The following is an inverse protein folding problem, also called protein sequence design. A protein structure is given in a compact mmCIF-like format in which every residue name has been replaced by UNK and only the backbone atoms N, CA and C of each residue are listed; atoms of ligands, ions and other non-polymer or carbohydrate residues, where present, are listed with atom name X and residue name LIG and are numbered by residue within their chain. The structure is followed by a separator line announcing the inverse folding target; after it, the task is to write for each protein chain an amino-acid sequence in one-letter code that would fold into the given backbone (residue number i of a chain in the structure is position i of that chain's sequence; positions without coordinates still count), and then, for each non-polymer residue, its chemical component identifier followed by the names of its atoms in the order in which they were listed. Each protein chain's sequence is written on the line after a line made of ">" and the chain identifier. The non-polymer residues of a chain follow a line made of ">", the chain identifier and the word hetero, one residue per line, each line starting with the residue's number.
data_IF_821755178880
#
_entry.id   IF_821755178880
#
_cell.length_a   1.000
_cell.length_b   1.000
_cell.length_c   1.000
_cell.angle_alpha   90.00
_cell.angle_beta   90.00
_cell.angle_gamma   90.00
#
_symmetry.space_group_name_H-M   'P 1'
#
loop_
_entity.id
_entity.type
_entity.pdbx_description
1 polymer ?
#
# COMPACT_ATOMS: atom_id res chain seq x y z
N UNK A 1 -29.56 50.43 22.27
CA UNK A 1 -28.72 49.53 22.84
C UNK A 1 -28.20 48.35 22.13
N UNK A 2 -29.24 47.70 21.23
CA UNK A 2 -28.76 46.51 20.38
C UNK A 2 -27.30 46.51 19.27
N UNK A 3 -27.10 48.02 18.68
CA UNK A 3 -25.82 48.00 17.89
C UNK A 3 -24.79 47.93 18.30
N UNK A 4 -24.31 48.67 20.01
CA UNK A 4 -23.35 48.71 20.31
C UNK A 4 -22.85 46.57 20.95
N UNK A 5 -23.83 46.18 20.61
CA UNK A 5 -23.68 44.77 21.31
C UNK A 5 -23.52 44.14 20.12
N UNK A 6 -23.97 44.12 19.02
CA UNK A 6 -23.73 43.61 17.82
C UNK A 6 -21.96 43.99 17.54
N UNK A 7 -21.64 44.89 17.48
CA UNK A 7 -20.64 45.38 17.47
C UNK A 7 -19.50 45.01 18.56
N UNK A 8 -19.46 44.57 19.58
CA UNK A 8 -18.97 43.89 20.19
C UNK A 8 -18.65 42.49 20.07
N UNK A 9 -20.11 41.99 19.66
CA UNK A 9 -19.51 40.20 19.33
C UNK A 9 -18.98 40.49 18.22
N UNK A 10 -19.03 41.31 17.06
CA UNK A 10 -18.40 41.05 15.78
C UNK A 10 -17.18 40.94 15.77
N UNK A 11 -16.15 42.12 16.87
CA UNK A 11 -14.79 41.71 17.04
C UNK A 11 -14.63 40.94 17.91
N UNK A 12 -15.17 39.47 17.89
CA UNK A 12 -14.61 38.17 18.83
C UNK A 12 -14.40 37.55 18.21
N UNK A 13 -14.72 37.53 16.52
CA UNK A 13 -15.36 36.36 15.97
C UNK A 13 -13.39 36.62 14.57
N UNK A 14 -12.74 37.31 15.62
CA UNK A 14 -10.75 37.22 14.88
C UNK A 14 -10.71 36.22 14.89
N UNK A 15 -10.88 35.14 14.33
CA UNK A 15 -9.93 33.93 14.17
C UNK A 15 -9.12 33.89 13.57
N UNK A 16 -7.88 33.58 14.21
CA UNK A 16 -6.40 34.12 13.78
C UNK A 16 -6.30 33.14 12.60
N UNK A 17 -6.50 33.87 11.12
CA UNK A 17 -5.98 32.73 10.33
C UNK A 17 -4.69 33.09 10.57
N UNK A 18 -3.79 32.01 11.51
CA UNK A 18 -2.67 31.42 11.44
C UNK A 18 -2.42 30.68 10.61
N UNK A 19 -1.41 31.99 9.37
CA UNK A 19 -0.69 31.05 8.52
C UNK A 19 -0.07 30.07 8.39
N UNK A 20 0.44 28.96 8.09
CA UNK A 20 0.35 27.40 8.10
C UNK A 20 1.67 27.82 8.72
N UNK A 21 1.55 27.81 10.22
CA UNK A 21 2.91 27.65 11.05
C UNK A 21 3.14 26.36 11.73
N UNK A 22 4.86 25.90 11.83
CA UNK A 22 4.89 24.70 12.67
C UNK A 22 5.50 24.90 13.54
N UNK A 23 5.30 24.65 14.96
CA UNK A 23 6.18 24.82 15.99
C UNK A 23 6.80 23.66 16.53
N UNK A 24 8.14 24.05 16.64
CA UNK A 24 8.71 23.15 17.46
C UNK A 24 8.92 23.07 18.44
N UNK A 25 7.49 21.93 19.77
CA UNK A 25 7.96 22.18 20.95
C UNK A 25 8.37 21.10 21.71
N UNK A 26 9.21 21.76 22.69
CA UNK A 26 9.82 20.71 23.27
C UNK A 26 8.42 20.14 25.33
N UNK A 27 8.24 18.87 24.90
CA UNK A 27 6.91 18.94 26.46
C UNK A 27 7.12 17.37 26.95
N UNK A 28 7.63 17.81 28.34
CA UNK A 28 8.22 16.50 28.97
C UNK A 28 9.27 15.73 28.20
N UNK A 29 10.32 16.56 28.01
CA UNK A 29 11.49 16.21 27.31
C UNK A 29 11.37 15.77 25.95
N UNK A 30 9.88 15.68 25.21
CA UNK A 30 9.87 14.93 23.96
C UNK A 30 9.27 16.48 22.73
N UNK A 31 9.93 15.76 21.61
CA UNK A 31 9.93 17.14 20.89
C UNK A 31 8.66 16.64 19.77
N UNK A 32 7.30 17.39 19.96
CA UNK A 32 6.39 17.61 19.31
C UNK A 32 6.62 18.50 18.05
N UNK A 33 5.93 18.53 17.25
CA UNK A 33 5.90 19.58 16.02
C UNK A 33 4.14 19.22 15.96
N UNK A 34 3.55 21.12 16.06
CA UNK A 34 2.49 21.08 16.00
C UNK A 34 1.76 22.81 15.07
N UNK A 35 0.76 22.63 14.66
CA UNK A 35 0.29 23.75 14.20
C UNK A 35 -0.12 24.84 15.11
N UNK A 36 -0.63 24.19 16.64
CA UNK A 36 -0.77 25.52 17.36
C UNK A 36 0.26 25.77 18.57
N UNK A 37 0.24 26.84 18.99
CA UNK A 37 1.47 27.52 19.59
C UNK A 37 1.82 26.81 20.73
N UNK A 38 3.22 25.88 20.95
CA UNK A 38 3.09 25.26 22.21
C UNK A 38 2.77 25.69 23.50
N UNK A 39 2.62 24.99 24.49
CA UNK A 39 1.61 25.21 25.43
C UNK A 39 2.33 25.90 26.45
N UNK A 40 3.68 25.58 26.39
CA UNK A 40 4.76 26.68 27.56
C UNK A 40 4.79 27.83 26.88
N UNK A 41 4.42 28.45 25.64
CA UNK A 41 4.43 29.14 24.61
C UNK A 41 5.88 29.37 24.49
N UNK A 42 6.93 28.75 24.88
CA UNK A 42 8.02 29.01 23.87
C UNK A 42 8.48 28.05 23.37
N UNK A 43 8.22 27.64 21.97
CA UNK A 43 8.44 26.76 20.66
C UNK A 43 10.46 27.11 20.19
N UNK A 44 10.81 25.97 20.55
CA UNK A 44 12.31 25.45 20.13
C UNK A 44 12.32 26.35 18.79
N UNK A 45 11.14 26.35 17.84
CA UNK A 45 11.71 27.01 16.43
C UNK A 45 10.25 26.92 15.66
N UNK A 46 10.20 28.08 15.23
CA UNK A 46 8.57 28.17 14.37
C UNK A 46 9.04 27.97 12.77
N UNK A 47 8.48 27.51 11.98
CA UNK A 47 8.56 27.89 11.05
C UNK A 47 7.55 27.92 9.90
N UNK A 48 7.35 28.54 8.90
CA UNK A 48 6.17 29.31 7.97
C UNK A 48 5.71 28.20 6.91
N UNK A 49 5.11 26.60 6.89
CA UNK A 49 4.91 25.85 6.33
C UNK A 49 3.87 26.25 5.29
N UNK A 50 4.78 26.51 3.89
CA UNK A 50 3.60 27.38 2.95
C UNK A 50 3.87 25.84 2.13
N UNK A 51 2.05 25.93 1.42
CA UNK A 51 2.11 24.80 0.92
C UNK A 51 2.86 24.70 -0.66
N UNK A 52 3.27 23.11 -0.48
CA UNK A 52 3.69 23.08 -2.46
C UNK A 52 3.11 23.90 -2.97
N UNK A 53 3.33 24.26 -4.49
CA UNK A 53 3.24 24.89 -5.09
C UNK A 53 1.96 23.92 -6.05
N UNK A 54 0.89 23.92 -6.70
CA UNK A 54 0.28 23.28 -7.53
C UNK A 54 1.28 22.51 -8.89
N UNK A 55 1.48 21.26 -8.97
CA UNK A 55 2.00 20.64 -10.09
C UNK A 55 1.64 21.29 -11.30
N UNK A 56 2.53 22.05 -12.42
CA UNK A 56 2.66 22.33 -13.65
C UNK A 56 2.12 21.19 -14.14
N UNK A 57 1.62 21.57 -15.44
CA UNK A 57 1.02 20.93 -16.88
C UNK A 57 2.12 20.23 -16.82
N UNK A 58 2.73 20.51 -17.51
CA UNK A 58 4.94 20.16 -17.96
C UNK A 58 5.07 19.11 -16.84
N UNK A 59 5.06 19.18 -15.42
CA UNK A 59 5.30 18.16 -14.41
C UNK A 59 4.54 16.97 -14.10
N UNK A 60 3.24 17.66 -14.18
CA UNK A 60 2.25 16.02 -14.58
C UNK A 60 2.79 15.09 -15.99
N UNK A 61 2.78 16.00 -16.75
CA UNK A 61 3.01 15.01 -18.41
C UNK A 61 4.78 14.23 -18.15
N UNK A 62 5.59 15.25 -17.43
CA UNK A 62 6.39 14.41 -17.29
C UNK A 62 6.16 13.01 -16.35
N UNK A 63 5.72 12.82 -14.95
CA UNK A 63 5.25 12.09 -14.35
C UNK A 63 4.66 11.03 -14.73
N UNK A 64 3.71 11.09 -15.64
CA UNK A 64 2.75 10.63 -16.37
C UNK A 64 3.86 9.47 -17.47
N UNK A 65 4.65 10.04 -18.21
CA UNK A 65 5.65 9.45 -19.00
C UNK A 65 6.23 8.36 -18.05
N UNK A 66 6.85 8.63 -16.90
CA UNK A 66 7.45 7.93 -16.34
C UNK A 66 6.78 7.29 -15.52
N UNK A 67 5.85 7.33 -15.17
CA UNK A 67 4.81 6.11 -15.02
C UNK A 67 4.59 5.01 -15.92
N UNK A 68 3.98 5.71 -17.00
CA UNK A 68 3.62 4.58 -18.04
C UNK A 68 4.98 3.61 -18.77
N UNK A 69 6.07 4.01 -18.49
CA UNK A 69 7.46 3.66 -18.63
C UNK A 69 7.66 2.59 -17.42
N UNK A 70 7.46 2.73 -16.15
CA UNK A 70 7.84 1.82 -15.35
C UNK A 70 6.66 0.89 -15.64
N UNK A 71 5.39 1.12 -15.72
CA UNK A 71 4.32 0.11 -16.04
C UNK A 71 4.56 -1.00 -16.75
N UNK A 72 5.58 -0.36 -18.17
CA UNK A 72 5.72 -1.46 -19.14
C UNK A 72 6.79 -2.08 -18.97
N UNK A 73 7.39 -1.99 -17.96
CA UNK A 73 8.84 -2.99 -17.33
C UNK A 73 8.30 -3.67 -16.37
N UNK A 74 7.30 -3.43 -15.67
CA UNK A 74 6.89 -4.37 -14.67
C UNK A 74 6.44 -4.99 -15.52
N UNK A 75 5.40 -4.76 -16.30
CA UNK A 75 4.24 -6.05 -16.94
C UNK A 75 5.52 -6.93 -17.82
N UNK A 76 6.81 -6.28 -18.43
CA UNK A 76 7.86 -7.36 -19.36
C UNK A 76 8.19 -8.63 -18.04
N UNK A 77 8.67 -7.72 -16.55
CA UNK A 77 9.12 -8.49 -15.52
C UNK A 77 8.22 -9.51 -15.11
N UNK A 78 6.57 -9.19 -14.76
CA UNK A 78 5.22 -9.67 -14.48
C UNK A 78 5.62 -11.09 -15.43
N UNK A 79 5.55 -11.27 -17.14
CA UNK A 79 5.78 -11.67 -17.98
C UNK A 79 6.73 -12.71 -17.92
N UNK A 80 7.90 -12.35 -17.91
CA UNK A 80 9.09 -13.12 -17.95
C UNK A 80 9.30 -14.50 -16.33
N UNK A 81 8.30 -13.52 -15.19
CA UNK A 81 8.39 -14.57 -14.18
C UNK A 81 7.58 -15.56 -14.59
N UNK A 82 6.27 -15.03 -14.99
CA UNK A 82 4.90 -16.18 -15.61
C UNK A 82 5.98 -17.58 -16.64
N UNK A 83 6.85 -16.75 -17.45
CA UNK A 83 7.14 -18.27 -18.41
C UNK A 83 8.39 -18.54 -17.71
N UNK A 84 9.19 -18.32 -16.76
CA UNK A 84 9.97 -18.71 -15.81
C UNK A 84 8.75 -20.02 -15.34
N UNK A 85 7.99 -20.18 -15.60
CA UNK A 85 6.65 -21.50 -14.30
C UNK A 85 6.45 -22.35 -15.44
N UNK A 86 7.02 -22.02 -17.30
CA UNK A 86 5.94 -23.00 -17.98
C UNK A 86 7.14 -24.34 -18.39
N UNK A 87 6.49 -25.09 -17.71
CA UNK A 87 7.31 -26.77 -17.59
C UNK A 87 6.70 -26.82 -18.99
N UNK A 88 7.42 -27.85 -19.92
CA UNK A 88 7.20 -28.11 -21.20
C UNK A 88 5.87 -29.12 -21.60
N UNK A 89 5.55 -28.73 -22.38
CA UNK A 89 4.17 -28.86 -23.30
C UNK A 89 3.94 -30.94 -22.87
N UNK A 90 4.78 -31.86 -22.62
CA UNK A 90 5.23 -32.75 -22.20
C UNK A 90 5.49 -33.48 -20.70
N UNK A 91 5.63 -32.50 -20.12
CA UNK A 91 5.84 -32.08 -18.69
C UNK A 91 4.67 -32.38 -17.95
N UNK A 92 3.79 -30.88 -18.51
CA UNK A 92 2.59 -30.31 -18.22
C UNK A 92 1.48 -31.14 -18.15
N UNK A 93 1.19 -31.65 -19.35
CA UNK A 93 0.26 -32.61 -19.70
C UNK A 93 0.54 -33.94 -18.59
N UNK A 94 1.57 -34.56 -18.52
CA UNK A 94 2.08 -35.94 -17.18
C UNK A 94 1.68 -35.13 -16.05
N UNK A 95 2.23 -34.13 -15.39
CA UNK A 95 1.64 -33.47 -14.26
C UNK A 95 0.46 -33.26 -13.81
N UNK A 96 -0.62 -32.79 -14.76
CA UNK A 96 -1.91 -32.41 -14.84
C UNK A 96 -2.66 -33.87 -14.83
N UNK A 97 -2.05 -34.64 -15.47
CA UNK A 97 -3.33 -35.70 -15.38
C UNK A 97 -2.83 -36.56 -13.98
N UNK A 98 -1.29 -36.53 -13.34
CA UNK A 98 -1.19 -37.37 -12.36
C UNK A 98 -1.84 -36.81 -10.80
N UNK A 99 -1.51 -35.26 -11.03
CA UNK A 99 -3.11 -34.27 -10.26
C UNK A 99 -4.65 -35.15 -9.88
N UNK A 100 -5.16 -35.20 -11.78
CA UNK A 100 -6.14 -35.58 -11.91
C UNK A 100 -6.63 -36.69 -11.15
N UNK A 101 -5.46 -37.74 -11.33
CA UNK A 101 -5.34 -39.17 -10.94
C UNK A 101 -5.47 -38.84 -9.44
N UNK A 102 -5.11 -37.79 -8.50
CA UNK A 102 -4.67 -37.94 -7.19
C UNK A 102 -5.90 -37.71 -6.89
N UNK A 103 -6.86 -36.91 -7.18
CA UNK A 103 -8.58 -36.21 -7.32
C UNK A 103 -9.01 -36.88 -7.12
N UNK A 104 -8.90 -37.64 -8.26
CA UNK A 104 -10.05 -38.88 -8.34
C UNK A 104 -10.18 -39.89 -6.85
N UNK A 105 -8.45 -40.19 -6.82
CA UNK A 105 -8.28 -41.52 -5.65
C UNK A 105 -8.88 -40.88 -4.31
N UNK A 106 -8.62 -39.78 -3.92
CA UNK A 106 -9.26 -38.95 -3.12
C UNK A 106 -10.75 -38.53 -2.62
N UNK A 107 -11.09 -37.85 -3.96
CA UNK A 107 -12.61 -38.32 -3.78
C UNK A 107 -13.47 -39.48 -3.47
N UNK A 108 -12.75 -40.73 -3.82
CA UNK A 108 -13.11 -41.82 -3.73
C UNK A 108 -13.03 -42.33 -2.82
N UNK A 109 -11.72 -41.96 -2.02
CA UNK A 109 -11.16 -42.61 -0.21
C UNK A 109 -11.99 -41.47 0.68
N UNK A 110 -12.48 -40.48 0.30
CA UNK A 110 -13.37 -39.53 0.79
C UNK A 110 -13.05 -39.58 2.58
N UNK A 111 -13.19 -39.36 3.49
CA UNK A 111 -13.12 -39.60 5.24
C UNK A 111 -11.91 -40.95 5.41
N UNK A 112 -11.94 -42.29 3.95
CA UNK A 112 -11.05 -42.85 4.37
C UNK A 112 -9.83 -42.58 4.13
N UNK A 113 -9.40 -41.76 3.70
CA UNK A 113 -8.06 -41.21 3.30
C UNK A 113 -6.81 -41.66 4.42
N UNK A 114 -6.16 -42.40 4.10
CA UNK A 114 -4.65 -43.39 4.41
C UNK A 114 -4.13 -42.67 4.72
N UNK A 115 -2.71 -42.23 5.57
CA UNK A 115 -1.06 -41.86 5.09
C UNK A 115 -0.38 -42.06 3.99
N UNK A 116 -0.83 -43.84 3.85
CA UNK A 116 0.12 -44.43 2.59
C UNK A 116 -0.67 -44.03 1.41
N UNK A 117 -1.84 -44.08 1.72
CA UNK A 117 -3.09 -43.51 -0.18
C UNK A 117 -2.08 -41.72 0.10
N UNK A 118 -1.79 -40.90 0.50
CA UNK A 118 -2.01 -39.66 0.61
C UNK A 118 -0.03 -39.92 0.13
N UNK A 119 0.66 -40.10 0.92
CA UNK A 119 1.73 -39.96 0.24
C UNK A 119 2.12 -41.18 -0.88
N UNK A 120 1.91 -41.96 -0.95
CA UNK A 120 2.08 -42.39 -2.55
C UNK A 120 1.78 -41.20 -3.57
N UNK A 121 0.50 -41.25 -3.82
CA UNK A 121 0.14 -40.08 -4.67
C UNK A 121 0.87 -38.47 -4.35
N UNK A 122 0.64 -38.12 -3.46
CA UNK A 122 1.93 -36.84 -3.45
C UNK A 122 3.71 -36.91 -3.80
N UNK A 123 4.12 -38.32 -3.70
CA UNK A 123 5.07 -38.79 -4.32
C UNK A 123 5.43 -38.86 -6.10
N UNK A 124 4.00 -39.61 -6.36
CA UNK A 124 3.65 -39.43 -7.78
C UNK A 124 3.30 -38.57 -8.58
N UNK A 125 2.47 -37.16 -8.02
CA UNK A 125 2.51 -36.00 -8.40
C UNK A 125 3.80 -35.22 -8.41
N UNK A 126 4.54 -35.09 -7.49
CA UNK A 126 5.98 -34.77 -7.43
C UNK A 126 7.00 -35.06 -8.62
N UNK A 127 7.12 -36.69 -8.74
CA UNK A 127 7.68 -37.25 -9.51
C UNK A 127 7.22 -36.85 -11.16
N UNK A 128 5.94 -36.45 -11.59
CA UNK A 128 5.55 -36.20 -12.47
C UNK A 128 5.72 -34.55 -13.29
N UNK A 129 5.91 -33.70 -11.90
CA UNK A 129 5.66 -32.37 -11.83
C UNK A 129 7.13 -31.64 -11.77
N UNK A 130 8.27 -32.58 -11.90
CA UNK A 130 9.61 -32.62 -11.41
C UNK A 130 10.29 -32.01 -13.36
#
# INVERSE_FOLDING_TARGET
>A
MEARFAMLLALAIVVPCHAQQVHKCRERGQVVYQSAPCASGQAQKVWDAAPAPEQSNAEQWRLYRIRKQLDSRYAADRSASAAAYVSGPQSSNACESAKAQRKQVYDAAGLHRSYEISSYWDNVVQNACK
#
